data_IF_977746664663
#
_entry.id   IF_977746664663
#
_cell.length_a   1.000
_cell.length_b   1.000
_cell.length_c   1.000
_cell.angle_alpha   90.00
_cell.angle_beta   90.00
_cell.angle_gamma   90.00
#
_symmetry.space_group_name_H-M   'P 1'
#
loop_
_entity.id
_entity.type
_entity.pdbx_description
1 polymer ?
#
# COMPACT_ATOMS: atom_id res chain seq x y z
N UNK A 1 -24.69 15.78 -8.48
CA UNK A 1 -22.82 15.52 -7.57
C UNK A 1 -22.07 16.42 -8.36
N UNK A 2 -20.88 17.11 -8.22
CA UNK A 2 -19.83 17.26 -8.96
C UNK A 2 -18.78 15.99 -9.19
N UNK A 3 -19.59 15.08 -10.40
CA UNK A 3 -18.45 14.83 -10.83
C UNK A 3 -17.29 15.11 -11.38
N UNK A 4 -15.99 15.15 -11.09
CA UNK A 4 -14.86 16.19 -11.26
C UNK A 4 -13.54 16.64 -10.46
N UNK A 5 -13.87 16.00 -8.72
CA UNK A 5 -12.56 16.36 -8.22
C UNK A 5 -12.09 15.18 -7.69
N UNK A 6 -10.65 15.14 -8.44
CA UNK A 6 -10.31 13.69 -8.27
C UNK A 6 -10.25 13.14 -6.51
N UNK A 7 -10.49 12.10 -6.40
CA UNK A 7 -9.90 11.32 -5.63
C UNK A 7 -10.96 12.22 -3.80
N UNK A 8 -11.88 12.06 -4.12
CA UNK A 8 -12.95 12.90 -3.17
C UNK A 8 -12.79 12.42 -1.84
N UNK A 9 -12.70 11.22 -1.83
CA UNK A 9 -12.55 10.15 -0.31
C UNK A 9 -11.03 10.27 0.70
N UNK A 10 -10.19 10.95 0.05
CA UNK A 10 -8.71 11.20 0.34
C UNK A 10 -8.71 12.58 0.89
N UNK A 11 -9.24 13.98 0.12
CA UNK A 11 -9.99 14.83 0.64
C UNK A 11 -10.79 14.63 2.13
N UNK A 12 -11.50 13.90 2.95
CA UNK A 12 -12.07 13.74 3.64
C UNK A 12 -10.91 13.95 4.98
N UNK A 13 -9.96 13.30 4.63
CA UNK A 13 -9.15 12.93 5.54
C UNK A 13 -8.32 14.46 5.97
N UNK A 14 -8.01 15.51 5.14
CA UNK A 14 -7.95 16.65 6.07
C UNK A 14 -9.17 17.30 6.96
N UNK A 15 -9.93 17.30 6.41
CA UNK A 15 -11.34 17.40 7.57
C UNK A 15 -11.32 16.75 8.72
N UNK A 16 -11.01 15.32 8.26
CA UNK A 16 -10.99 14.76 9.69
C UNK A 16 -9.94 14.80 10.91
N UNK A 17 -8.38 15.43 9.79
CA UNK A 17 -7.44 15.55 10.54
C UNK A 17 -7.39 16.59 11.53
N UNK A 18 -8.20 17.67 11.43
CA UNK A 18 -8.42 18.91 12.10
C UNK A 18 -7.51 20.03 11.74
N UNK A 19 -7.21 20.84 12.66
CA UNK A 19 -6.36 22.20 11.94
C UNK A 19 -5.11 21.61 11.82
N UNK A 20 -4.31 22.22 10.81
CA UNK A 20 -3.26 21.60 9.92
C UNK A 20 -2.71 20.76 9.18
N UNK A 21 -3.92 19.57 8.92
CA UNK A 21 -4.30 18.49 8.54
C UNK A 21 -3.97 18.62 6.78
N UNK A 22 -2.76 18.44 6.49
CA UNK A 22 -2.59 18.15 4.74
C UNK A 22 -2.95 17.21 4.26
N UNK A 23 -3.20 16.03 4.96
CA UNK A 23 -3.52 14.94 4.64
C UNK A 23 -4.50 14.71 3.67
N UNK A 24 -4.94 15.25 2.13
CA UNK A 24 -5.36 15.35 1.12
C UNK A 24 -4.58 14.55 -0.23
N UNK A 25 -5.75 14.71 -1.41
CA UNK A 25 -5.06 13.59 -2.60
C UNK A 25 -3.80 14.23 -3.06
N UNK A 26 -3.45 15.66 -3.02
CA UNK A 26 -2.51 16.42 -3.65
C UNK A 26 -1.33 15.85 -2.72
N UNK A 27 -0.96 15.85 -1.56
CA UNK A 27 0.01 15.72 -0.52
C UNK A 27 0.21 14.03 -0.38
N UNK A 28 -0.48 13.20 -0.57
CA UNK A 28 -0.92 11.57 -0.58
C UNK A 28 -0.06 11.33 -2.39
N UNK A 29 -0.70 12.50 -3.19
CA UNK A 29 -0.48 11.59 -4.47
C UNK A 29 1.27 11.41 -4.74
N UNK A 30 1.98 12.85 -4.45
CA UNK A 30 3.24 12.48 -4.66
C UNK A 30 4.22 11.05 -3.54
N UNK A 31 3.41 10.66 -2.70
CA UNK A 31 3.81 9.42 -2.29
C UNK A 31 3.75 8.05 -2.97
N UNK A 32 2.34 8.37 -3.41
CA UNK A 32 2.00 6.88 -4.21
C UNK A 32 3.19 6.89 -5.29
N UNK A 33 3.62 8.53 -6.18
CA UNK A 33 4.61 8.33 -7.05
C UNK A 33 5.83 7.94 -6.79
N UNK A 34 6.43 7.99 -5.28
CA UNK A 34 7.34 7.25 -4.87
C UNK A 34 7.77 6.16 -4.40
N UNK A 35 6.22 5.13 -4.09
CA UNK A 35 6.32 4.39 -3.72
C UNK A 35 6.21 2.96 -4.85
N UNK A 36 5.94 3.05 -6.05
CA UNK A 36 5.24 2.59 -7.03
C UNK A 36 6.48 2.80 -8.86
N UNK A 37 6.60 1.77 -9.35
CA UNK A 37 7.16 1.88 -10.82
C UNK A 37 6.30 1.23 -11.58
N UNK A 38 5.44 2.00 -12.46
CA UNK A 38 4.46 1.81 -13.35
C UNK A 38 5.18 1.54 -14.47
N UNK A 39 4.96 0.13 -15.08
CA UNK A 39 5.80 -0.55 -16.20
C UNK A 39 4.60 -0.47 -17.51
N UNK A 40 4.39 0.31 -18.34
CA UNK A 40 3.63 0.37 -19.43
C UNK A 40 3.00 -1.01 -20.04
N UNK A 41 1.97 -1.05 -20.59
CA UNK A 41 1.59 -2.37 -21.16
C UNK A 41 2.36 -2.29 -22.56
N UNK A 42 2.87 -3.63 -23.23
CA UNK A 42 2.83 -3.46 -24.45
C UNK A 42 2.19 -3.44 -25.56
N UNK A 43 2.77 -2.54 -26.49
CA UNK A 43 2.07 -1.37 -27.76
C UNK A 43 0.90 -3.11 -27.99
N UNK A 44 1.53 -4.15 -28.23
CA UNK A 44 0.28 -5.16 -29.16
C UNK A 44 -0.25 -6.26 -27.93
N UNK A 45 -0.31 -5.96 -26.28
CA UNK A 45 -1.01 -6.18 -25.27
C UNK A 45 -1.98 -4.43 -25.46
N UNK A 46 -2.05 -3.78 -25.17
CA UNK A 46 -2.98 -2.39 -25.12
C UNK A 46 -3.52 -2.25 -26.68
N UNK A 47 -3.04 -2.93 -27.52
CA UNK A 47 -3.73 -2.63 -28.54
C UNK A 47 -5.25 -4.02 -28.82
N UNK A 48 -4.33 -5.04 -28.27
CA UNK A 48 -5.52 -6.27 -28.55
C UNK A 48 -6.72 -5.90 -27.62
N UNK A 49 -5.94 -5.42 -26.02
CA UNK A 49 -6.89 -5.28 -24.88
C UNK A 49 -7.81 -3.67 -24.59
N UNK A 50 -7.97 -2.93 -26.08
CA UNK A 50 -7.98 -1.44 -25.72
C UNK A 50 -7.57 -0.67 -24.13
N UNK A 51 -6.46 -0.61 -24.20
CA UNK A 51 -5.95 -0.41 -22.43
C UNK A 51 -5.39 1.17 -22.58
N UNK A 52 -5.72 1.75 -21.77
CA UNK A 52 -5.29 2.98 -22.05
C UNK A 52 -4.43 3.40 -20.56
N UNK A 53 -3.60 4.07 -20.46
CA UNK A 53 -2.75 4.60 -18.96
C UNK A 53 -2.42 5.59 -19.64
N UNK A 54 -2.08 6.39 -18.02
CA UNK A 54 -1.83 8.03 -17.62
C UNK A 54 -0.62 8.72 -17.04
N UNK A 55 0.47 8.02 -17.61
CA UNK A 55 1.45 8.25 -16.57
C UNK A 55 1.57 9.05 -15.88
N UNK A 56 1.35 10.20 -16.38
CA UNK A 56 1.05 11.75 -15.72
C UNK A 56 -0.21 12.00 -14.36
N UNK A 57 -0.76 10.87 -14.20
CA UNK A 57 -2.05 10.69 -14.01
C UNK A 57 -1.50 10.45 -12.08
N UNK A 58 -0.37 10.19 -12.09
CA UNK A 58 -0.09 9.93 -10.48
C UNK A 58 0.90 8.38 -10.07
N UNK A 59 1.39 8.02 -11.59
CA UNK A 59 2.40 6.85 -11.64
C UNK A 59 3.55 7.50 -11.58
N UNK A 60 4.56 6.82 -10.83
CA UNK A 60 6.12 6.79 -10.53
C UNK A 60 6.43 5.52 -11.12
N UNK A 61 7.64 6.08 -12.01
CA UNK A 61 8.46 5.38 -12.73
C UNK A 61 10.23 5.07 -12.30
N UNK A 62 10.55 4.35 -10.88
CA UNK A 62 11.94 4.72 -10.55
C UNK A 62 11.65 3.46 -9.97
N UNK A 63 12.68 2.51 -11.91
CA UNK A 63 12.78 1.31 -11.28
C UNK A 63 13.51 0.41 -9.40
N UNK A 64 14.33 1.35 -9.17
CA UNK A 64 15.12 0.72 -7.98
C UNK A 64 14.00 0.76 -6.93
N UNK A 65 12.98 1.35 -6.87
CA UNK A 65 11.99 1.23 -6.03
C UNK A 65 11.76 -0.75 -5.82
N UNK A 66 11.44 -1.08 -7.05
CA UNK A 66 11.03 -2.66 -6.85
C UNK A 66 9.64 -3.38 -6.44
N UNK A 67 8.68 -2.33 -6.66
CA UNK A 67 7.47 -2.65 -6.23
C UNK A 67 6.93 -1.64 -7.65
N UNK A 68 6.61 -3.21 -8.53
CA UNK A 68 5.94 -2.87 -9.81
C UNK A 68 4.56 -2.61 -9.51
N UNK A 69 4.04 -1.58 -10.86
CA UNK A 69 2.63 -1.88 -11.11
C UNK A 69 2.34 -2.43 -13.02
N UNK A 70 2.00 -3.38 -13.37
CA UNK A 70 2.66 -3.49 -14.63
C UNK A 70 1.57 -4.68 -15.31
N UNK A 71 1.19 -4.65 -16.45
CA UNK A 71 0.44 -5.47 -17.34
C UNK A 71 1.07 -6.99 -18.20
N UNK A 72 0.92 -7.80 -17.26
CA UNK A 72 1.46 -9.10 -17.67
C UNK A 72 1.10 -10.16 -19.02
N UNK A 73 -0.40 -8.94 -19.85
CA UNK A 73 -1.14 -9.74 -20.95
C UNK A 73 -1.75 -10.93 -20.36
N UNK A 74 -1.90 -11.16 -19.80
CA UNK A 74 -2.29 -13.24 -19.55
C UNK A 74 -3.74 -13.41 -18.98
N UNK A 75 -3.93 -12.23 -18.14
CA UNK A 75 -5.59 -11.98 -17.44
C UNK A 75 -6.19 -10.99 -17.90
N UNK A 76 -6.29 -10.38 -19.34
CA UNK A 76 -6.94 -9.25 -19.31
C UNK A 76 -7.99 -9.71 -20.89
N UNK A 77 -8.95 -11.16 -20.01
CA UNK A 77 -9.55 -11.93 -20.88
C UNK A 77 -11.27 -10.94 -20.72
N UNK A 78 -10.94 -10.16 -20.64
CA UNK A 78 -12.61 -9.07 -20.75
C UNK A 78 -13.02 -8.16 -21.88
N UNK A 79 -12.08 -8.17 -22.94
CA UNK A 79 -12.60 -7.20 -23.96
C UNK A 79 -14.59 -7.34 -24.65
N UNK A 80 -15.12 -8.60 -23.98
CA UNK A 80 -16.43 -8.95 -24.65
C UNK A 80 -16.90 -7.93 -23.31
N UNK A 81 -17.04 -7.80 -22.44
CA UNK A 81 -17.47 -7.06 -21.33
C UNK A 81 -16.93 -6.20 -20.87
N UNK A 82 -16.05 -5.51 -21.61
CA UNK A 82 -15.21 -3.64 -21.54
C UNK A 82 -16.79 -3.35 -23.07
N UNK A 83 -16.57 -3.96 -24.38
CA UNK A 83 -17.56 -3.52 -24.98
C UNK A 83 -18.75 -3.86 -24.73
N UNK A 84 -18.78 -4.84 -24.13
CA UNK A 84 -20.80 -4.53 -23.67
C UNK A 84 -21.01 -3.49 -22.66
N UNK A 85 -19.81 -2.76 -21.51
CA UNK A 85 -20.05 -1.58 -20.90
C UNK A 85 -20.16 -0.61 -21.76
N UNK A 86 -19.88 -0.22 -22.82
CA UNK A 86 -19.50 0.61 -23.62
C UNK A 86 -21.04 0.92 -24.20
N UNK A 87 -21.84 0.28 -24.22
CA UNK A 87 -23.12 0.11 -24.75
C UNK A 87 -24.20 0.82 -23.99
N UNK A 88 -23.76 0.94 -22.50
CA UNK A 88 -24.37 1.64 -21.32
C UNK A 88 -24.16 3.08 -21.54
N UNK A 89 -25.71 3.69 -21.38
CA UNK A 89 -25.37 5.20 -21.39
C UNK A 89 -24.38 5.67 -19.32
N UNK A 90 -24.19 6.58 -19.97
CA UNK A 90 -23.59 7.35 -19.00
C UNK A 90 -22.34 6.42 -18.07
N UNK A 91 -21.97 5.73 -18.55
CA UNK A 91 -20.51 4.71 -18.11
C UNK A 91 -18.85 5.64 -18.57
N UNK A 92 -18.32 5.98 -17.81
CA UNK A 92 -17.06 6.81 -18.13
C UNK A 92 -16.19 6.09 -18.55
N UNK A 93 -15.19 5.79 -19.59
CA UNK A 93 -14.23 5.58 -20.03
C UNK A 93 -12.68 6.11 -19.78
N UNK A 94 -12.53 6.72 -18.75
CA UNK A 94 -11.11 7.42 -18.38
C UNK A 94 -9.89 6.71 -19.33
N UNK A 95 -9.02 7.21 -19.55
CA UNK A 95 -7.75 7.05 -19.50
C UNK A 95 -7.15 5.82 -18.77
N UNK A 96 -7.27 6.65 -17.51
CA UNK A 96 -6.45 5.91 -16.23
C UNK A 96 -7.34 6.13 -14.81
N UNK A 97 -7.39 5.10 -14.13
CA UNK A 97 -8.20 5.11 -12.55
C UNK A 97 -7.34 5.69 -11.32
N UNK A 98 -5.91 5.58 -11.40
CA UNK A 98 -4.51 5.93 -10.61
C UNK A 98 -5.07 7.26 -10.25
N UNK A 99 -5.55 8.50 -11.21
CA UNK A 99 -5.47 9.83 -11.04
C UNK A 99 -6.80 10.22 -10.36
N UNK A 100 -7.57 9.13 -9.81
CA UNK A 100 -8.52 9.55 -9.00
C UNK A 100 -9.61 9.50 -9.62
N UNK A 101 -9.89 9.02 -11.01
CA UNK A 101 -11.11 9.06 -12.24
C UNK A 101 -11.66 7.48 -11.71
N UNK A 102 -12.87 7.77 -12.25
CA UNK A 102 -14.35 6.81 -11.61
C UNK A 102 -13.99 6.36 -13.09
N UNK A 103 -14.89 4.82 -13.24
CA UNK A 103 -15.16 4.50 -14.62
C UNK A 103 -14.36 2.70 -15.26
N UNK A 104 -14.36 2.42 -16.22
CA UNK A 104 -14.47 1.33 -16.87
C UNK A 104 -12.48 1.43 -17.47
N UNK A 105 -11.73 1.04 -16.66
CA UNK A 105 -10.39 0.99 -16.88
C UNK A 105 -9.20 0.06 -17.28
N UNK A 106 -8.80 -0.15 -17.81
CA UNK A 106 -7.23 -1.24 -17.63
C UNK A 106 -6.49 -1.25 -16.48
N UNK A 107 -6.65 -1.66 -15.68
CA UNK A 107 -5.58 -1.62 -13.96
C UNK A 107 -4.42 -2.51 -14.38
N UNK A 108 -3.28 -1.48 -14.02
CA UNK A 108 -2.11 -2.72 -13.60
C UNK A 108 -2.32 -3.90 -12.65
N UNK A 109 -0.76 -4.97 -12.27
CA UNK A 109 -1.11 -5.67 -11.49
C UNK A 109 0.28 -5.41 -10.67
N UNK A 110 0.72 -5.89 -9.25
CA UNK A 110 1.68 -6.03 -8.54
C UNK A 110 2.62 -7.29 -9.24
N UNK A 111 3.16 -7.14 -10.26
CA UNK A 111 3.94 -8.22 -10.97
C UNK A 111 5.38 -7.73 -11.45
N UNK A 112 6.48 -8.36 -11.40
CA UNK A 112 7.37 -8.44 -11.83
C UNK A 112 7.56 -8.70 -12.98
N UNK A 113 7.24 -8.06 -14.46
CA UNK A 113 7.09 -8.82 -15.61
C UNK A 113 8.68 -9.55 -16.07
N UNK A 114 9.18 -9.13 -15.40
CA UNK A 114 11.23 -9.53 -16.09
C UNK A 114 10.98 -11.16 -15.41
N UNK A 115 10.56 -11.50 -13.97
CA UNK A 115 10.60 -12.35 -13.67
C UNK A 115 9.06 -13.37 -13.54
N UNK A 116 7.57 -12.49 -14.14
CA UNK A 116 6.48 -12.96 -13.98
C UNK A 116 6.39 -13.22 -12.80
N UNK A 117 6.93 -12.88 -11.39
CA UNK A 117 6.82 -12.94 -10.18
C UNK A 117 5.67 -12.16 -9.26
N UNK A 118 5.03 -12.53 -8.27
CA UNK A 118 4.32 -10.87 -7.74
C UNK A 118 5.47 -9.98 -6.85
N UNK A 119 5.17 -9.13 -7.01
CA UNK A 119 5.73 -7.44 -6.70
C UNK A 119 4.78 -7.07 -5.86
N UNK A 120 5.20 -6.94 -4.35
CA UNK A 120 4.82 -6.82 -3.05
C UNK A 120 6.05 -5.91 -1.88
N UNK A 121 5.31 -5.90 -0.63
CA UNK A 121 6.69 -5.14 0.12
C UNK A 121 7.87 -5.85 0.38
N UNK A 122 8.02 -7.19 0.34
CA UNK A 122 9.29 -7.89 0.98
C UNK A 122 10.36 -7.33 -0.99
N UNK A 123 9.68 -7.88 -1.73
CA UNK A 123 10.59 -7.58 -3.01
C UNK A 123 11.34 -6.25 -2.88
N UNK A 124 10.60 -5.01 -2.64
CA UNK A 124 11.08 -3.48 -2.83
C UNK A 124 11.96 -2.84 -1.86
N UNK A 125 11.37 -3.35 -0.82
CA UNK A 125 11.98 -3.03 1.22
C UNK A 125 12.64 -4.21 1.84
N UNK A 126 13.18 -4.75 1.10
CA UNK A 126 13.95 -6.31 2.16
C UNK A 126 14.48 -6.92 1.32
N UNK A 127 14.13 -7.38 0.23
CA UNK A 127 14.93 -8.01 -0.96
C UNK A 127 16.68 -7.33 -1.39
N UNK A 128 17.57 -8.38 -1.34
CA UNK A 128 18.94 -7.93 -2.14
C UNK A 128 19.40 -6.59 -0.68
N UNK A 129 18.30 -5.87 0.05
CA UNK A 129 19.19 -4.91 0.63
C UNK A 129 20.12 -5.64 2.25
N UNK A 130 21.12 -5.20 1.84
CA UNK A 130 22.47 -5.50 2.90
C UNK A 130 23.22 -4.17 3.74
N UNK A 131 22.18 -4.06 5.07
CA UNK A 131 22.58 -2.93 5.48
C UNK A 131 22.56 -3.18 6.83
N UNK A 132 23.65 -3.34 7.56
CA UNK A 132 23.82 -3.78 9.02
C UNK A 132 23.07 -3.09 10.37
N UNK A 133 22.63 -1.73 10.03
CA UNK A 133 21.47 -1.30 10.69
C UNK A 133 20.34 -2.09 10.35
N UNK A 134 20.01 -2.48 9.83
CA UNK A 134 18.41 -3.05 8.84
C UNK A 134 18.38 -4.66 9.67
N UNK A 135 17.52 -5.16 10.68
CA UNK A 135 17.25 -6.65 11.00
C UNK A 135 16.44 -7.12 10.57
N UNK A 136 16.05 -8.09 10.47
CA UNK A 136 14.73 -8.88 10.50
C UNK A 136 14.74 -9.89 11.25
N UNK A 137 13.83 -10.05 12.53
CA UNK A 137 13.32 -11.38 13.15
C UNK A 137 12.36 -11.79 12.42
N UNK A 138 12.29 -13.15 11.96
CA UNK A 138 10.87 -13.81 11.01
C UNK A 138 10.93 -14.96 12.25
N UNK A 139 9.47 -15.12 12.53
CA UNK A 139 9.04 -16.57 13.28
C UNK A 139 8.95 -16.02 14.28
N UNK A 140 8.63 -14.95 14.48
CA UNK A 140 8.35 -14.02 15.86
C UNK A 140 6.88 -13.56 16.00
N UNK A 141 6.26 -13.57 17.41
CA UNK A 141 5.52 -12.21 17.38
C UNK A 141 5.84 -11.59 18.62
N UNK A 142 5.54 -10.08 18.58
CA UNK A 142 5.48 -9.15 19.25
C UNK A 142 3.88 -9.50 20.15
N UNK A 143 3.69 -9.25 21.40
CA UNK A 143 3.32 -9.60 22.63
C UNK A 143 3.04 -8.57 23.10
N UNK A 144 3.98 -7.38 23.61
CA UNK A 144 3.61 -6.30 24.58
C UNK A 144 4.81 -5.25 24.26
N UNK A 145 3.59 -4.32 24.04
CA UNK A 145 4.93 -2.79 24.18
C UNK A 145 5.22 -2.83 25.44
N UNK A 146 6.44 -2.62 25.96
CA UNK A 146 7.41 -1.77 27.09
C UNK A 146 7.12 0.12 27.10
N UNK A 147 6.66 0.55 28.28
CA UNK A 147 6.35 1.67 28.74
C UNK A 147 7.27 1.78 29.96
N UNK A 148 7.34 3.54 29.76
CA UNK A 148 8.14 3.66 30.62
C UNK A 148 7.30 5.34 30.95
N UNK A 149 6.48 4.96 32.04
CA UNK A 149 5.31 6.71 31.99
C UNK A 149 4.61 6.28 31.04
N UNK A 150 4.76 7.25 29.93
CA UNK A 150 4.14 7.71 28.41
C UNK A 150 4.75 7.47 27.38
N UNK A 151 6.00 6.98 27.74
CA UNK A 151 7.25 6.92 26.43
C UNK A 151 7.31 5.12 26.54
N UNK A 152 6.80 4.57 25.04
CA UNK A 152 7.42 3.52 24.64
C UNK A 152 8.69 3.39 24.53
N UNK A 153 9.49 2.36 25.68
CA UNK A 153 10.83 2.20 25.58
C UNK A 153 10.93 0.48 24.95
N UNK A 154 10.43 -0.36 24.45
CA UNK A 154 10.64 -1.58 23.82
C UNK A 154 9.49 -2.09 23.04
N UNK A 155 9.77 -3.58 23.39
CA UNK A 155 8.62 -4.47 23.06
C UNK A 155 9.17 -5.93 23.51
N UNK A 156 8.18 -6.92 23.55
CA UNK A 156 8.20 -8.12 23.92
C UNK A 156 7.89 -9.47 23.23
N UNK A 157 8.77 -9.86 22.59
CA UNK A 157 8.55 -11.16 21.65
C UNK A 157 8.76 -12.84 21.74
N UNK A 158 7.92 -13.62 21.32
CA UNK A 158 8.14 -14.87 21.73
C UNK A 158 8.26 -15.32 20.56
N UNK A 159 9.52 -16.61 20.12
CA UNK A 159 9.41 -17.57 19.48
C UNK A 159 8.00 -18.22 18.68
N UNK A 160 7.55 -18.21 17.81
CA UNK A 160 6.18 -19.18 16.93
C UNK A 160 6.79 -20.81 17.51
N UNK A 161 7.85 -21.43 17.29
CA UNK A 161 8.07 -22.66 17.61
C UNK A 161 8.28 -23.01 18.68
N UNK A 162 7.86 -21.86 19.79
CA UNK A 162 8.20 -22.10 21.60
C UNK A 162 9.52 -21.73 21.40
N UNK A 163 9.55 -21.15 23.24
CA UNK A 163 10.96 -20.43 23.69
C UNK A 163 10.44 -19.44 24.63
N UNK A 164 11.87 -18.92 25.30
CA UNK A 164 11.03 -17.92 26.30
C UNK A 164 10.92 -16.56 25.48
N UNK A 165 10.32 -15.53 26.13
CA UNK A 165 10.15 -14.20 25.89
C UNK A 165 11.00 -13.11 25.80
N UNK A 166 12.00 -12.38 24.48
CA UNK A 166 12.84 -11.91 24.17
C UNK A 166 12.20 -10.34 24.51
N UNK A 167 13.22 -9.53 25.41
CA UNK A 167 13.27 -8.08 25.45
C UNK A 167 13.89 -7.41 23.87
N UNK A 168 13.37 -6.70 23.49
CA UNK A 168 13.91 -5.61 22.32
C UNK A 168 13.87 -4.37 22.83
N UNK A 169 14.74 -3.40 22.98
CA UNK A 169 14.54 -1.79 23.43
C UNK A 169 15.25 -0.89 22.82
N UNK A 170 14.08 0.42 23.15
CA UNK A 170 14.48 0.82 21.93
C UNK A 170 15.14 2.59 22.30
N UNK A 171 15.73 3.61 21.89
CA UNK A 171 16.03 4.96 22.51
C UNK A 171 15.20 6.11 21.68
N UNK A 172 14.27 5.21 20.64
CA UNK A 172 13.84 6.28 19.99
C UNK A 172 12.04 5.85 20.45
N UNK A 173 11.35 5.55 18.85
CA UNK A 173 10.56 5.21 18.93
C UNK A 173 9.94 3.57 18.86
N UNK A 174 8.73 3.02 19.38
CA UNK A 174 8.27 1.83 18.71
C UNK A 174 7.24 2.26 17.71
N UNK A 175 7.69 1.55 16.16
CA UNK A 175 6.72 1.88 15.17
C UNK A 175 5.45 0.50 15.38
N UNK A 176 4.67 0.64 15.25
CA UNK A 176 3.61 -0.36 15.54
C UNK A 176 3.04 -0.69 14.09
N UNK A 177 3.05 -1.75 13.04
CA UNK A 177 2.11 -2.08 11.96
C UNK A 177 1.56 -3.19 12.05
N UNK A 178 0.23 -3.44 12.09
CA UNK A 178 -0.93 -3.87 11.91
C UNK A 178 -1.60 -4.24 11.32
N UNK A 179 -1.92 -5.57 10.56
CA UNK A 179 -3.13 -6.09 9.59
C UNK A 179 -4.24 -6.28 10.07
N UNK A 180 -5.37 -5.16 9.95
CA UNK A 180 -6.25 -4.83 10.12
C UNK A 180 -7.44 -6.54 10.72
N UNK A 181 -8.01 -6.27 11.93
CA UNK A 181 -9.27 -7.43 12.54
C UNK A 181 -8.82 -8.75 12.47
N UNK A 182 -7.62 -9.07 12.34
CA UNK A 182 -6.76 -9.94 13.41
C UNK A 182 -6.96 -10.10 15.10
N UNK A 183 -7.23 -11.27 15.54
CA UNK A 183 -7.46 -10.99 17.49
C UNK A 183 -6.37 -10.73 17.95
N UNK A 184 -5.21 -10.83 17.12
CA UNK A 184 -3.68 -10.24 17.78
C UNK A 184 -3.36 -9.07 17.96
N UNK A 185 -4.62 -7.88 16.22
CA UNK A 185 -4.26 -6.84 16.43
C UNK A 185 -4.94 -5.90 17.44
N UNK A 186 -5.84 -6.66 17.30
CA UNK A 186 -7.26 -6.10 18.74
C UNK A 186 -6.41 -6.53 19.68
N UNK A 187 -5.24 -7.32 20.50
CA UNK A 187 -5.09 -7.16 21.61
C UNK A 187 -4.16 -6.52 21.93
N UNK A 188 -2.80 -5.84 20.96
CA UNK A 188 -1.80 -5.28 21.21
C UNK A 188 -2.38 -3.70 21.24
N UNK A 189 -3.52 -3.47 20.15
CA UNK A 189 -3.76 -2.15 19.95
C UNK A 189 -4.73 -1.89 21.63
N UNK A 190 -4.90 -3.04 22.14
CA UNK A 190 -5.65 -2.70 23.46
C UNK A 190 -4.88 -2.63 24.65
N UNK A 191 -3.81 -3.22 24.71
CA UNK A 191 -2.10 -3.29 25.26
C UNK A 191 -1.51 -1.86 25.53
N UNK A 192 -1.44 -0.85 23.83
CA UNK A 192 -1.17 0.49 23.96
C UNK A 192 -2.20 1.12 24.92
N UNK A 193 -3.61 0.89 24.29
CA UNK A 193 -4.69 2.05 24.87
C UNK A 193 -4.66 2.04 26.49
N UNK A 194 -4.51 0.50 26.75
CA UNK A 194 -4.05 0.09 28.64
C UNK A 194 -3.20 1.19 29.21
N UNK A 195 -1.93 0.79 28.46
CA UNK A 195 -0.67 1.35 29.26
C UNK A 195 -0.83 2.92 29.04
N UNK A 196 -1.71 3.43 28.03
CA UNK A 196 -1.47 5.14 27.81
C UNK A 196 -2.49 5.24 28.50
N UNK A 197 -3.63 4.81 29.30
CA UNK A 197 -4.84 4.67 30.39
C UNK A 197 -4.67 4.55 31.57
N UNK A 198 -3.49 3.74 32.07
CA UNK A 198 -3.64 3.11 33.39
C UNK A 198 -3.11 4.76 34.35
N UNK A 199 -2.92 5.42 34.36
CA UNK A 199 -3.25 6.90 34.48
C UNK A 199 -4.37 6.39 35.96
#
# INVERSE_FOLDING_TARGET
MPYGTPCYSLNIWVELGGEGSTRGWEEILWYFRKALCSIPPDSEVAEKYNITYDIEAGWGQEEDIHIYASYPGSYMNSQLTYDALKTMPGVPFPADGHGGRHGVVGYPVSVDITTMTRSYSRTGHWDDLKRDNYELITGSRVNKILFDEDVATGVTFVPRDGGNATTARTKKDVILYLLGDGPYSTELATHLRDGLASR
#
